data_IF_980895182945
#
_entry.id   IF_980895182945
#
_cell.length_a   1.000
_cell.length_b   1.000
_cell.length_c   1.000
_cell.angle_alpha   90.00
_cell.angle_beta   90.00
_cell.angle_gamma   90.00
#
_symmetry.space_group_name_H-M   'P 1'
#
loop_
_entity.id
_entity.type
_entity.pdbx_description
1 polymer ?
#
# COMPACT_ATOMS: atom_id res chain seq x y z
N UNK A 1 36.85 7.27 27.31
CA UNK A 1 36.67 7.95 26.13
C UNK A 1 37.09 7.39 25.17
N UNK A 2 36.45 6.51 24.55
CA UNK A 2 37.37 5.96 23.51
C UNK A 2 36.87 5.86 22.22
N UNK A 3 38.16 7.03 21.39
CA UNK A 3 38.52 7.40 20.32
C UNK A 3 38.12 6.43 19.54
N UNK A 4 37.33 6.27 18.57
CA UNK A 4 36.53 5.37 17.22
C UNK A 4 38.17 6.18 16.32
N UNK A 5 38.35 4.75 15.75
CA UNK A 5 39.02 5.11 14.89
C UNK A 5 38.63 4.80 12.64
N UNK A 6 39.46 5.13 12.22
CA UNK A 6 38.82 4.81 10.94
C UNK A 6 38.62 3.81 10.07
N UNK A 7 39.07 2.91 10.88
CA UNK A 7 39.23 1.10 10.80
C UNK A 7 38.42 0.76 11.41
N UNK A 8 37.43 1.13 12.25
CA UNK A 8 36.92 0.75 13.28
C UNK A 8 35.45 0.74 13.44
N UNK A 9 34.02 0.44 12.99
CA UNK A 9 32.78 -0.11 12.93
C UNK A 9 32.03 0.05 14.32
N UNK A 10 31.71 0.54 14.80
CA UNK A 10 31.09 0.23 15.96
C UNK A 10 29.82 -0.68 15.54
N UNK A 11 29.49 -1.96 15.78
CA UNK A 11 28.44 -2.33 15.90
C UNK A 11 27.35 -2.92 16.79
N UNK A 12 26.64 -2.08 17.51
CA UNK A 12 25.07 -1.87 18.06
C UNK A 12 24.15 -2.38 18.07
N UNK A 13 24.55 -3.94 19.19
CA UNK A 13 23.36 -5.15 18.34
C UNK A 13 22.51 -4.69 19.89
N UNK A 14 20.93 -4.47 19.86
CA UNK A 14 19.93 -4.50 20.54
C UNK A 14 18.90 -5.14 20.05
N UNK A 15 19.17 -6.57 21.65
CA UNK A 15 18.34 -7.71 21.18
C UNK A 15 16.94 -7.13 21.15
N UNK A 16 15.97 -6.96 20.37
CA UNK A 16 14.89 -6.64 20.08
C UNK A 16 14.59 -7.79 20.70
N UNK A 17 13.74 -7.38 21.81
CA UNK A 17 12.50 -8.70 22.37
C UNK A 17 11.24 -8.29 21.95
N UNK A 18 11.16 -9.18 21.10
CA UNK A 18 9.78 -9.54 20.21
C UNK A 18 8.92 -10.44 20.58
N UNK A 19 8.88 -10.27 21.85
CA UNK A 19 7.70 -11.01 22.36
C UNK A 19 7.08 -9.66 22.82
N UNK A 20 6.63 -8.97 22.18
CA UNK A 20 4.97 -8.43 22.63
C UNK A 20 4.35 -8.89 23.44
N UNK A 21 3.70 -9.32 24.58
CA UNK A 21 2.54 -9.71 25.46
C UNK A 21 1.47 -8.66 24.95
N UNK A 22 0.70 -9.72 24.49
CA UNK A 22 -0.91 -9.92 23.96
C UNK A 22 -1.52 -8.85 24.79
N UNK A 23 -1.61 -7.66 24.95
CA UNK A 23 -2.45 -6.83 25.72
C UNK A 23 -4.10 -7.52 25.56
N UNK A 24 -4.36 -7.44 27.22
CA UNK A 24 -5.98 -8.06 27.60
C UNK A 24 -6.85 -7.55 26.60
N UNK A 25 -6.96 -6.78 25.82
CA UNK A 25 -7.86 -6.33 25.01
C UNK A 25 -7.73 -6.31 23.31
N UNK A 26 -6.82 -7.10 22.82
CA UNK A 26 -6.08 -7.60 21.86
C UNK A 26 -7.03 -8.74 21.00
N UNK A 27 -7.87 -8.13 20.08
CA UNK A 27 -8.68 -9.22 19.85
C UNK A 27 -8.53 -9.23 18.05
N UNK A 28 -7.88 -10.85 17.81
CA UNK A 28 -7.23 -10.99 16.61
C UNK A 28 -8.26 -11.40 15.41
N UNK A 29 -9.57 -11.33 16.12
CA UNK A 29 -11.12 -11.94 14.95
C UNK A 29 -11.02 -10.48 14.38
N UNK A 30 -11.11 -9.01 15.17
CA UNK A 30 -11.16 -7.72 14.55
C UNK A 30 -9.99 -7.48 13.72
N UNK A 31 -8.83 -7.92 13.82
CA UNK A 31 -8.01 -8.05 13.07
C UNK A 31 -7.74 -8.68 11.67
N UNK A 32 -8.45 -9.72 12.01
CA UNK A 32 -8.93 -10.25 10.55
C UNK A 32 -9.98 -10.11 9.61
N UNK A 33 -11.07 -9.83 10.70
CA UNK A 33 -12.33 -9.12 9.83
C UNK A 33 -12.09 -7.71 9.27
N UNK A 34 -11.49 -6.78 9.96
CA UNK A 34 -10.95 -5.39 9.09
C UNK A 34 -9.78 -5.71 8.10
N UNK A 35 -9.19 -6.07 8.09
CA UNK A 35 -8.30 -6.94 6.77
C UNK A 35 -9.01 -7.66 5.92
N UNK A 36 -9.84 -8.65 6.11
CA UNK A 36 -10.34 -9.44 4.92
C UNK A 36 -11.59 -8.30 4.65
N UNK A 37 -12.00 -6.93 5.23
CA UNK A 37 -13.02 -6.46 5.02
C UNK A 37 -12.23 -5.27 3.59
N UNK A 38 -11.16 -4.74 4.18
CA UNK A 38 -10.32 -3.81 3.71
C UNK A 38 -9.58 -4.63 1.82
N UNK A 39 -9.55 -6.00 1.99
CA UNK A 39 -9.26 -6.47 0.78
C UNK A 39 -10.21 -6.73 0.17
N UNK A 40 -11.92 -7.13 0.53
CA UNK A 40 -12.48 -7.75 -0.14
C UNK A 40 -12.71 -5.78 -1.08
N UNK A 41 -12.68 -4.97 -0.54
CA UNK A 41 -13.18 -3.70 -1.20
C UNK A 41 -12.19 -3.04 -1.66
N UNK A 42 -10.58 -3.26 -1.63
CA UNK A 42 -9.88 -3.43 -2.75
C UNK A 42 -9.91 -4.39 -4.03
N UNK A 43 -10.39 -5.53 -3.64
CA UNK A 43 -10.41 -6.62 -4.70
C UNK A 43 -11.64 -5.88 -5.49
N UNK A 44 -12.69 -5.70 -5.20
CA UNK A 44 -14.17 -4.99 -5.61
C UNK A 44 -13.89 -3.36 -6.61
N UNK A 45 -12.67 -2.97 -6.18
CA UNK A 45 -11.95 -1.56 -7.22
C UNK A 45 -11.31 -2.47 -8.50
N UNK A 46 -10.75 -3.33 -8.22
CA UNK A 46 -9.74 -3.42 -9.01
C UNK A 46 -10.61 -4.38 -10.09
N UNK A 47 -11.85 -5.02 -9.57
CA UNK A 47 -12.29 -5.84 -10.76
C UNK A 47 -13.31 -4.84 -11.50
N UNK A 48 -13.61 -3.59 -10.81
CA UNK A 48 -14.26 -2.66 -11.75
C UNK A 48 -13.43 -2.03 -12.60
N UNK A 49 -12.05 -2.18 -12.04
CA UNK A 49 -11.48 -1.30 -13.38
C UNK A 49 -10.68 -2.79 -14.86
N UNK A 50 -10.84 -3.81 -14.19
CA UNK A 50 -10.73 -4.97 -15.20
C UNK A 50 -11.52 -5.03 -16.44
N UNK A 51 -12.88 -4.90 -15.68
CA UNK A 51 -14.05 -5.11 -16.37
C UNK A 51 -14.12 -3.60 -17.37
N UNK A 52 -13.87 -2.52 -17.02
CA UNK A 52 -14.42 -1.53 -17.47
C UNK A 52 -13.00 -1.75 -19.51
N UNK A 53 -14.22 -1.16 -20.02
CA UNK A 53 -13.18 -1.58 -21.37
C UNK A 53 -11.63 -0.31 -21.38
N UNK A 54 -10.91 -0.38 -22.17
CA UNK A 54 -9.78 -0.02 -22.00
C UNK A 54 -9.28 0.69 -20.42
N UNK A 55 -9.46 -0.32 -19.85
CA UNK A 55 -8.71 0.71 -19.02
C UNK A 55 -7.25 -0.98 -18.63
N UNK A 56 -6.69 -0.53 -17.38
CA UNK A 56 -5.53 -1.80 -17.57
C UNK A 56 -5.13 -0.96 -16.10
N UNK A 57 -5.26 -2.31 -15.23
CA UNK A 57 -4.51 -2.35 -14.27
C UNK A 57 -3.43 -2.85 -13.91
N UNK A 58 -2.62 -2.16 -12.96
CA UNK A 58 -1.05 -1.81 -13.29
C UNK A 58 -0.24 -2.14 -12.10
N UNK A 59 -0.84 -2.23 -11.04
CA UNK A 59 -0.04 -2.21 -9.72
C UNK A 59 -1.34 -2.22 -8.42
N UNK A 60 -1.52 -2.65 -7.49
CA UNK A 60 -1.83 -2.90 -6.10
C UNK A 60 -1.36 -2.92 -5.24
N UNK A 61 -1.84 -1.87 -3.93
CA UNK A 61 -0.92 -2.61 -2.61
C UNK A 61 -1.32 -1.79 -1.44
N UNK A 62 -1.95 -2.53 -0.27
CA UNK A 62 -2.56 -2.72 0.76
C UNK A 62 -4.03 -1.76 0.62
N UNK A 63 -3.84 -0.73 0.29
CA UNK A 63 -5.20 0.37 -0.06
C UNK A 63 -4.94 1.50 -1.30
N UNK A 64 -3.69 0.76 -2.07
CA UNK A 64 -3.98 1.84 -3.08
C UNK A 64 -3.99 1.24 -4.51
N UNK A 65 -4.19 1.76 -5.65
CA UNK A 65 -4.36 0.78 -6.90
C UNK A 65 -3.63 2.13 -7.90
N UNK A 66 -2.89 1.51 -8.67
CA UNK A 66 -2.35 1.94 -10.13
C UNK A 66 -3.28 1.49 -11.15
N UNK A 67 -3.78 2.22 -11.88
CA UNK A 67 -4.24 1.36 -13.23
C UNK A 67 -4.08 2.72 -14.32
N UNK A 68 -4.48 2.29 -15.46
CA UNK A 68 -4.58 2.97 -16.98
C UNK A 68 -6.25 3.57 -17.15
N UNK A 69 -6.62 4.82 -17.40
CA UNK A 69 -7.82 4.82 -18.03
C UNK A 69 -7.60 6.30 -18.91
N UNK A 70 -8.73 6.20 -20.29
CA UNK A 70 -8.85 6.83 -21.20
C UNK A 70 -9.26 8.52 -19.72
N UNK A 71 -9.16 9.58 -20.45
CA UNK A 71 -9.13 10.98 -19.82
C UNK A 71 -10.71 11.23 -19.14
N UNK A 72 -11.46 10.40 -20.22
CA UNK A 72 -12.84 11.31 -19.45
C UNK A 72 -13.64 9.55 -19.27
N UNK A 73 -12.97 8.62 -18.82
CA UNK A 73 -13.91 7.55 -17.88
C UNK A 73 -12.77 6.75 -17.23
N UNK A 74 -12.66 7.67 -15.85
CA UNK A 74 -12.52 6.89 -14.82
C UNK A 74 -13.31 5.68 -14.54
N UNK A 75 -13.09 4.47 -14.06
CA UNK A 75 -13.84 3.66 -13.89
C UNK A 75 -14.43 3.47 -12.17
N UNK A 76 -13.33 4.24 -11.38
CA UNK A 76 -13.22 4.49 -10.18
C UNK A 76 -14.04 5.76 -9.89
N UNK A 77 -15.23 5.79 -8.60
CA UNK A 77 -15.75 6.82 -7.88
C UNK A 77 -14.54 6.96 -7.00
N UNK A 78 -14.22 8.92 -7.40
CA UNK A 78 -13.59 9.54 -6.33
C UNK A 78 -14.31 10.06 -5.25
N UNK A 79 -14.05 10.29 -3.98
CA UNK A 79 -14.54 11.04 -2.69
C UNK A 79 -13.91 11.03 -1.69
N UNK A 80 -14.04 12.49 -1.05
CA UNK A 80 -13.33 12.90 0.36
C UNK A 80 -14.07 12.10 2.00
N UNK A 81 -15.18 11.21 1.55
CA UNK A 81 -15.30 10.38 2.47
C UNK A 81 -14.11 9.16 2.83
N UNK A 82 -14.57 8.98 4.50
CA UNK A 82 -14.33 7.92 4.79
C UNK A 82 -14.13 6.29 3.76
N UNK A 83 -13.64 5.64 3.37
CA UNK A 83 -13.63 4.41 2.37
C UNK A 83 -13.57 4.65 1.17
N UNK A 84 -13.51 6.10 0.84
CA UNK A 84 -13.66 5.94 -0.66
C UNK A 84 -12.02 6.19 -1.26
N UNK A 85 -12.03 5.78 -2.41
CA UNK A 85 -11.02 6.28 -3.46
C UNK A 85 -11.05 7.71 -3.47
N UNK A 86 -9.39 8.06 -3.05
CA UNK A 86 -9.17 9.48 -3.36
C UNK A 86 -7.81 9.34 -4.88
N UNK A 87 -7.69 10.18 -5.08
CA UNK A 87 -6.61 10.38 -6.19
C UNK A 87 -5.64 11.08 -5.49
N UNK A 88 -4.19 10.92 -5.44
CA UNK A 88 -3.21 10.78 -4.62
C UNK A 88 -2.82 11.86 -5.34
N UNK A 89 -2.82 12.04 -6.48
CA UNK A 89 -1.96 13.04 -7.74
C UNK A 89 -2.75 14.21 -8.24
N UNK A 90 -3.69 14.43 -8.16
CA UNK A 90 -4.57 15.21 -8.76
C UNK A 90 -4.19 16.14 -9.93
N UNK A 91 -2.94 16.72 -9.90
CA UNK A 91 -2.08 17.80 -10.21
C UNK A 91 -0.91 16.90 -10.96
N UNK A 92 -0.75 15.91 -11.15
CA UNK A 92 0.15 14.67 -11.75
C UNK A 92 -0.32 13.79 -12.86
N UNK A 93 0.07 13.81 -13.87
CA UNK A 93 -0.28 12.29 -14.75
C UNK A 93 1.58 11.78 -14.94
N UNK A 94 1.22 10.12 -14.29
CA UNK A 94 2.17 9.50 -14.86
C UNK A 94 2.10 8.94 -16.01
N UNK A 95 3.22 9.28 -16.79
CA UNK A 95 4.01 9.13 -17.99
C UNK A 95 4.22 7.80 -18.26
N UNK A 96 4.80 7.42 -17.28
CA UNK A 96 6.16 6.20 -17.67
C UNK A 96 5.78 5.29 -16.10
N UNK A 97 5.59 4.09 -16.07
CA UNK A 97 5.38 3.06 -15.20
C UNK A 97 5.92 1.82 -14.75
N UNK A 98 7.20 1.91 -14.13
CA UNK A 98 8.28 0.54 -14.34
C UNK A 98 8.08 -0.18 -13.12
N UNK A 99 7.60 -1.43 -13.07
CA UNK A 99 7.62 -2.30 -11.96
C UNK A 99 8.69 -3.44 -12.13
N UNK A 100 9.44 -3.88 -11.00
CA UNK A 100 10.62 -4.57 -10.63
C UNK A 100 10.22 -5.89 -9.63
N UNK A 101 8.54 -5.66 -9.75
CA UNK A 101 8.20 -6.51 -8.80
C UNK A 101 7.15 -6.51 -7.92
N UNK A 102 6.68 -7.40 -6.60
CA UNK A 102 5.64 -7.06 -5.70
C UNK A 102 6.33 -6.17 -4.80
N UNK A 103 6.02 -4.99 -4.12
CA UNK A 103 6.58 -3.88 -3.32
C UNK A 103 8.12 -3.30 -4.29
N UNK A 104 8.45 -3.40 -5.08
CA UNK A 104 9.55 -2.64 -5.66
C UNK A 104 8.86 -1.75 -6.69
N UNK A 105 8.53 -0.81 -6.76
CA UNK A 105 8.46 0.35 -7.65
C UNK A 105 10.24 0.96 -7.77
N UNK A 106 10.58 1.16 -8.83
CA UNK A 106 11.46 2.06 -9.29
C UNK A 106 10.96 3.47 -10.12
#
# INVERSE_FOLDING_TARGET
>A
MDSLTPETTLISYLEKKEFVEEHECSNIVISLWTTSAARIHLLKAMQKVARTPNCSLLYTDTDSIIFVHPENNCPLQLGPYLGDMTDEYPDHNIIEYISGGASNML
#
